data_IF_893821500772
#
_entry.id   IF_893821500772
#
_cell.length_a   1.000
_cell.length_b   1.000
_cell.length_c   1.000
_cell.angle_alpha   90.00
_cell.angle_beta   90.00
_cell.angle_gamma   90.00
#
_symmetry.space_group_name_H-M   'P 1'
#
loop_
_entity.id
_entity.type
_entity.pdbx_description
1 polymer ?
#
# COMPACT_ATOMS: atom_id res chain seq x y z
N UNK A 1 15.88 21.65 -8.71
CA UNK A 1 14.87 20.56 -8.47
C UNK A 1 14.50 20.16 -6.96
N UNK A 2 13.27 20.06 -6.64
CA UNK A 2 13.42 19.93 -4.99
C UNK A 2 12.17 19.43 -4.78
N UNK A 3 12.01 18.15 -4.13
CA UNK A 3 11.10 17.40 -3.92
C UNK A 3 10.91 16.87 -2.68
N UNK A 4 9.48 16.92 -2.81
CA UNK A 4 8.37 16.47 -1.07
C UNK A 4 7.70 15.42 -0.83
N UNK A 5 7.11 15.58 0.30
CA UNK A 5 6.15 14.34 0.59
C UNK A 5 5.38 15.50 0.94
N UNK A 6 3.53 15.11 0.93
CA UNK A 6 2.62 15.89 1.07
C UNK A 6 2.04 15.38 2.04
N UNK A 7 1.19 15.94 2.71
CA UNK A 7 0.12 15.46 3.80
C UNK A 7 -0.75 16.04 4.65
N UNK A 8 -1.52 15.10 5.57
CA UNK A 8 -1.72 15.93 6.90
C UNK A 8 -2.54 14.68 8.14
N UNK A 9 -1.80 14.39 9.25
CA UNK A 9 -0.14 14.81 9.44
C UNK A 9 0.83 14.41 8.14
N UNK A 10 1.64 15.12 8.19
CA UNK A 10 2.63 14.37 7.62
C UNK A 10 4.29 14.61 7.98
N UNK A 11 4.43 15.46 9.23
CA UNK A 11 5.86 15.61 9.57
C UNK A 11 6.47 14.71 10.21
N UNK A 12 5.96 13.73 10.57
CA UNK A 12 6.51 12.48 11.30
C UNK A 12 6.91 11.37 9.86
N UNK A 13 6.58 11.80 9.12
CA UNK A 13 7.31 10.71 7.64
C UNK A 13 8.43 10.39 7.71
N UNK A 14 8.68 9.30 7.26
CA UNK A 14 10.06 8.68 7.18
C UNK A 14 10.64 9.25 6.08
N UNK A 15 9.69 9.37 5.31
CA UNK A 15 10.01 9.36 3.66
C UNK A 15 11.11 10.50 3.27
N UNK A 16 11.38 11.44 4.07
CA UNK A 16 12.52 12.10 3.99
C UNK A 16 13.92 11.53 4.38
N UNK A 17 13.37 10.85 5.14
CA UNK A 17 15.35 10.43 5.86
C UNK A 17 15.14 8.83 4.66
N UNK A 18 14.54 8.42 4.31
CA UNK A 18 14.33 7.29 3.21
C UNK A 18 15.28 8.30 1.48
N UNK A 19 14.29 8.93 1.05
CA UNK A 19 15.00 9.45 -0.29
C UNK A 19 16.13 10.19 -0.01
N UNK A 20 16.25 10.61 1.39
CA UNK A 20 17.81 11.21 1.43
C UNK A 20 18.64 10.30 1.39
N UNK A 21 18.66 9.47 1.80
CA UNK A 21 19.83 8.21 1.65
C UNK A 21 19.65 7.62 -0.01
N UNK A 22 18.83 7.49 -0.39
CA UNK A 22 18.37 6.67 -2.02
C UNK A 22 19.20 8.01 -2.99
N UNK A 23 18.76 9.35 -2.45
CA UNK A 23 19.39 10.26 -2.91
C UNK A 23 21.20 10.24 -3.47
N UNK A 24 21.44 10.09 -1.89
CA UNK A 24 23.06 9.97 -2.00
C UNK A 24 23.72 8.86 -2.51
N UNK A 25 22.97 7.86 -2.66
CA UNK A 25 23.27 6.45 -2.91
C UNK A 25 23.59 6.74 -4.91
N UNK A 26 22.51 7.55 -5.70
CA UNK A 26 22.36 7.84 -6.74
C UNK A 26 23.49 9.25 -7.28
N UNK A 27 24.45 9.57 -5.72
CA UNK A 27 24.86 10.85 -6.29
C UNK A 27 24.09 12.26 -6.82
N UNK A 28 23.27 12.23 -5.98
CA UNK A 28 22.21 12.96 -6.14
C UNK A 28 21.93 14.02 -5.17
N UNK A 29 21.99 15.26 -5.13
CA UNK A 29 22.25 16.65 -4.51
C UNK A 29 20.36 17.13 -4.52
N UNK A 30 19.87 16.91 -4.51
CA UNK A 30 18.50 17.03 -4.18
C UNK A 30 17.62 17.02 -2.85
N UNK A 31 17.60 18.26 -2.52
CA UNK A 31 16.62 18.32 -1.04
C UNK A 31 14.93 17.65 -1.38
N UNK A 32 14.68 16.39 -0.24
CA UNK A 32 13.27 16.36 0.13
C UNK A 32 12.98 16.72 1.33
N UNK A 33 11.71 17.20 1.35
CA UNK A 33 11.36 17.65 2.34
C UNK A 33 9.60 17.53 2.52
N UNK A 34 9.24 17.33 3.95
CA UNK A 34 7.94 17.27 4.40
C UNK A 34 7.18 18.64 3.69
N UNK A 35 5.68 18.99 3.54
CA UNK A 35 4.35 20.04 3.42
C UNK A 35 3.83 19.69 4.01
N UNK A 36 2.78 20.37 5.10
CA UNK A 36 1.46 19.81 5.44
C UNK A 36 0.47 20.94 4.51
N UNK A 37 0.15 19.87 3.74
CA UNK A 37 -1.02 20.70 2.97
C UNK A 37 -2.49 19.72 3.47
N UNK A 38 -3.44 20.76 4.14
CA UNK A 38 -4.88 20.59 4.59
C UNK A 38 -5.30 19.85 3.17
N UNK A 39 -6.37 19.13 3.98
CA UNK A 39 -7.80 19.05 2.63
C UNK A 39 -7.87 19.78 2.02
N UNK A 40 -8.44 20.22 1.36
CA UNK A 40 -8.97 20.99 0.05
C UNK A 40 -7.68 22.14 -0.41
N UNK A 41 -6.71 22.21 -0.04
CA UNK A 41 -5.24 23.33 -0.16
C UNK A 41 -4.84 22.58 -1.59
N UNK A 42 -5.12 21.70 -2.42
CA UNK A 42 -4.44 20.99 -3.10
C UNK A 42 -4.30 22.00 -4.53
N UNK A 43 -5.72 22.67 -4.83
CA UNK A 43 -5.10 23.40 -5.86
C UNK A 43 -3.96 24.46 -6.01
N UNK A 44 -4.18 25.22 -4.55
CA UNK A 44 -3.00 26.19 -4.62
C UNK A 44 -1.80 25.28 -3.95
N UNK A 45 -1.40 24.34 -3.57
CA UNK A 45 -0.53 23.75 -3.39
C UNK A 45 0.31 23.48 -4.69
N UNK A 46 -0.48 22.95 -5.76
CA UNK A 46 0.08 22.95 -7.37
C UNK A 46 0.33 23.94 -7.77
N UNK A 47 -0.53 25.27 -7.88
CA UNK A 47 0.03 26.33 -8.31
C UNK A 47 1.36 27.00 -7.88
N UNK A 48 1.60 26.95 -6.78
CA UNK A 48 2.75 27.45 -5.64
C UNK A 48 3.70 26.10 -6.12
N UNK A 49 3.60 24.85 -6.02
CA UNK A 49 4.97 23.77 -6.22
C UNK A 49 5.58 24.51 -7.69
N UNK A 50 4.69 24.51 -9.48
CA UNK A 50 5.54 25.09 -10.23
C UNK A 50 6.35 26.29 -9.84
N UNK A 51 5.75 27.54 -9.23
CA UNK A 51 6.19 28.90 -9.43
C UNK A 51 7.79 28.62 -8.25
N UNK A 52 7.42 27.55 -7.43
CA UNK A 52 8.86 27.27 -6.35
C UNK A 52 9.85 26.44 -6.77
N UNK A 53 9.79 25.62 -8.14
CA UNK A 53 10.42 24.90 -8.68
C UNK A 53 10.49 23.01 -8.13
N UNK A 54 9.46 22.93 -7.51
CA UNK A 54 9.22 21.61 -7.81
C UNK A 54 8.94 20.86 -8.17
N UNK A 55 9.66 19.61 -8.24
CA UNK A 55 9.82 19.10 -9.51
C UNK A 55 8.78 17.93 -9.44
N UNK A 56 8.50 16.97 -8.64
CA UNK A 56 7.77 15.86 -8.09
C UNK A 56 7.68 16.02 -6.44
N UNK A 57 6.57 15.10 -6.06
CA UNK A 57 6.17 15.02 -4.60
C UNK A 57 5.75 13.57 -4.62
N UNK A 58 6.00 13.27 -3.47
CA UNK A 58 4.70 12.07 -2.68
C UNK A 58 3.65 12.50 -1.78
N UNK A 59 2.55 11.96 -2.44
CA UNK A 59 1.09 12.53 -1.40
C UNK A 59 1.04 10.93 -0.85
N UNK A 60 0.80 11.44 0.98
CA UNK A 60 0.02 10.86 1.79
C UNK A 60 -1.35 10.92 2.36
N UNK A 61 -2.15 10.36 3.25
CA UNK A 61 -3.40 10.91 3.80
C UNK A 61 -3.55 12.78 3.68
N UNK A 62 -4.40 13.27 3.07
CA UNK A 62 -5.46 12.66 2.77
C UNK A 62 -5.82 12.79 1.17
N UNK A 63 -4.94 13.05 0.55
CA UNK A 63 -4.85 13.62 -0.57
C UNK A 63 -4.36 12.47 -1.81
N UNK A 64 -4.52 11.58 -1.97
CA UNK A 64 -4.17 10.44 -2.56
C UNK A 64 -5.29 10.32 -4.08
N UNK A 65 -6.65 10.52 -3.48
CA UNK A 65 -7.37 9.97 -4.05
C UNK A 65 -7.80 11.41 -5.16
N UNK A 66 -7.55 12.66 -4.01
CA UNK A 66 -8.35 14.05 -4.44
C UNK A 66 -7.46 14.94 -5.64
N UNK A 67 -6.21 14.18 -5.58
CA UNK A 67 -5.27 14.49 -6.83
C UNK A 67 -5.62 13.95 -7.84
N UNK A 68 -6.50 13.17 -8.44
CA UNK A 68 -7.16 12.44 -9.41
C UNK A 68 -7.39 13.23 -11.00
N UNK A 69 -8.92 14.68 -10.16
CA UNK A 69 -8.93 15.37 -10.67
C UNK A 69 -8.09 16.58 -11.08
N UNK A 70 -7.08 16.56 -10.33
CA UNK A 70 -6.21 17.89 -10.62
C UNK A 70 -5.10 17.89 -11.04
N UNK A 71 -4.67 16.60 -11.54
CA UNK A 71 -3.61 16.59 -12.55
C UNK A 71 -3.65 16.43 -14.04
N UNK A 72 -2.76 16.89 -14.80
CA UNK A 72 -2.66 16.92 -16.28
C UNK A 72 -2.55 15.32 -16.72
N UNK A 73 -1.86 14.43 -16.28
CA UNK A 73 -2.13 13.28 -16.60
C UNK A 73 -1.89 12.08 -15.72
N UNK A 74 -2.12 10.88 -15.38
CA UNK A 74 -2.70 10.09 -14.75
C UNK A 74 -2.01 8.52 -15.33
N UNK A 75 -1.18 7.92 -14.68
CA UNK A 75 -0.98 6.66 -15.36
C UNK A 75 -1.61 5.52 -15.21
N UNK A 76 -2.07 4.30 -16.32
CA UNK A 76 -2.73 3.62 -16.15
C UNK A 76 -3.13 2.80 -14.70
N UNK A 77 -1.73 2.67 -14.31
CA UNK A 77 -2.22 1.63 -13.14
C UNK A 77 -2.45 2.35 -11.81
N UNK A 78 -2.16 3.91 -12.11
CA UNK A 78 -2.41 4.51 -10.95
C UNK A 78 -4.19 5.15 -10.88
N UNK A 79 -4.95 5.09 -12.04
CA UNK A 79 -6.03 5.23 -12.51
C UNK A 79 -6.98 4.19 -12.13
N UNK A 80 -5.87 3.12 -12.71
CA UNK A 80 -6.84 1.71 -11.99
C UNK A 80 -7.08 1.59 -10.36
N UNK A 81 -5.93 1.76 -9.58
CA UNK A 81 -6.43 1.90 -8.33
C UNK A 81 -7.26 2.86 -7.82
N UNK A 82 -7.19 3.58 -8.60
CA UNK A 82 -8.27 5.07 -8.45
C UNK A 82 -7.15 5.89 -7.02
N UNK A 83 -6.24 6.24 -7.16
CA UNK A 83 -5.29 6.86 -6.19
C UNK A 83 -4.26 7.20 -6.67
N UNK A 84 -3.40 8.20 -6.05
CA UNK A 84 -1.89 8.64 -6.63
C UNK A 84 -1.49 9.05 -5.51
N UNK A 85 -0.01 8.55 -5.32
CA UNK A 85 0.96 8.64 -4.54
C UNK A 85 2.41 9.24 -4.72
N UNK A 86 2.60 9.45 -5.87
CA UNK A 86 3.88 9.87 -6.87
C UNK A 86 2.98 11.01 -7.84
N UNK A 87 3.77 12.11 -8.13
CA UNK A 87 3.39 12.78 -9.04
C UNK A 87 5.13 13.51 -9.22
N UNK A 88 5.18 13.39 -10.48
CA UNK A 88 6.12 14.23 -11.13
C UNK A 88 5.93 15.56 -12.21
N UNK A 89 6.40 16.39 -12.36
CA UNK A 89 6.46 17.46 -13.47
C UNK A 89 7.20 17.01 -14.45
N UNK A 90 6.64 16.25 -15.57
CA UNK A 90 6.98 16.44 -17.00
C UNK A 90 6.53 17.21 -18.41
N UNK A 91 7.38 17.76 -18.51
CA UNK A 91 7.12 18.82 -19.63
C UNK A 91 6.30 20.17 -19.07
N UNK A 92 6.38 19.95 -18.26
CA UNK A 92 5.11 21.44 -17.10
C UNK A 92 4.21 20.51 -17.28
N UNK A 93 3.48 19.89 -17.08
CA UNK A 93 2.55 18.98 -16.50
C UNK A 93 2.90 18.26 -15.39
N UNK A 94 1.82 17.85 -14.48
CA UNK A 94 1.34 17.03 -13.66
C UNK A 94 1.07 15.75 -14.03
N UNK A 95 2.05 14.99 -13.84
CA UNK A 95 1.97 13.28 -14.18
C UNK A 95 1.63 12.52 -12.79
N UNK A 96 0.53 11.69 -12.58
CA UNK A 96 0.43 10.82 -11.34
C UNK A 96 0.69 9.80 -11.67
N UNK A 97 1.01 8.82 -10.46
CA UNK A 97 1.83 7.42 -10.41
C UNK A 97 0.86 6.72 -9.19
N UNK A 98 1.14 5.70 -9.17
CA UNK A 98 0.94 4.92 -8.11
C UNK A 98 1.88 3.68 -7.97
N UNK A 99 3.05 3.87 -6.84
CA UNK A 99 3.89 3.12 -6.73
C UNK A 99 3.61 2.16 -5.16
N UNK A 100 2.55 1.96 -4.73
CA UNK A 100 2.13 1.41 -3.21
C UNK A 100 2.16 0.10 -3.84
N UNK A 101 1.38 -0.43 -4.87
CA UNK A 101 1.64 -1.70 -5.18
C UNK A 101 2.84 -2.21 -6.07
N UNK A 102 3.26 -2.32 -6.67
CA UNK A 102 4.52 -2.39 -7.21
C UNK A 102 5.44 -2.97 -6.18
N UNK A 103 5.67 -1.34 -5.18
CA UNK A 103 6.66 -1.81 -3.82
C UNK A 103 5.86 -2.88 -3.24
N UNK A 104 4.74 -3.10 -2.97
CA UNK A 104 4.30 -4.13 -1.87
C UNK A 104 4.69 -5.69 -3.08
N UNK A 105 5.06 -5.96 -4.35
CA UNK A 105 4.82 -6.92 -5.25
C UNK A 105 6.55 -7.04 -4.75
N UNK A 106 7.66 -6.21 -5.02
CA UNK A 106 8.88 -6.06 -4.68
C UNK A 106 9.23 -6.47 -3.45
N UNK A 107 8.38 -5.94 -2.58
CA UNK A 107 8.97 -7.00 -1.01
C UNK A 107 8.86 -7.84 -0.50
N UNK A 108 7.44 -8.46 -1.48
CA UNK A 108 7.16 -9.81 -1.16
C UNK A 108 8.34 -10.22 -2.15
N UNK A 109 8.80 -10.20 -2.84
CA UNK A 109 10.06 -11.19 -3.47
C UNK A 109 11.38 -10.66 -2.18
N UNK A 110 11.88 -9.51 -2.25
CA UNK A 110 12.47 -9.82 -1.89
C UNK A 110 13.03 -9.47 -0.21
N UNK A 111 11.42 -9.28 0.32
CA UNK A 111 12.03 -9.48 2.04
C UNK A 111 10.93 -11.36 2.04
N UNK A 112 10.32 -11.77 1.30
CA UNK A 112 10.04 -13.03 1.90
C UNK A 112 9.98 -14.37 1.00
N UNK A 113 11.18 -13.80 -0.30
CA UNK A 113 11.01 -14.56 -1.20
C UNK A 113 10.15 -15.40 -2.06
N UNK A 114 9.04 -14.61 -2.18
CA UNK A 114 7.69 -14.87 -2.58
C UNK A 114 7.47 -14.73 -4.02
N UNK A 115 7.08 -15.63 -4.77
CA UNK A 115 6.73 -14.73 -6.48
C UNK A 115 5.37 -14.62 -6.48
N UNK A 116 5.20 -13.58 -6.76
CA UNK A 116 3.72 -13.22 -6.88
C UNK A 116 2.80 -13.92 -7.80
N UNK A 117 3.22 -14.83 -8.70
CA UNK A 117 2.78 -15.69 -10.10
C UNK A 117 2.54 -16.99 -9.01
N UNK A 118 1.54 -17.59 -9.77
CA UNK A 118 0.65 -18.40 -9.27
C UNK A 118 0.17 -18.49 -7.74
N UNK A 119 0.56 -17.74 -7.04
CA UNK A 119 0.09 -17.36 -5.60
C UNK A 119 -0.97 -17.26 -5.71
N UNK A 120 -2.00 -17.91 -4.41
CA UNK A 120 -2.86 -17.61 -3.44
C UNK A 120 -2.80 -16.63 -2.51
N UNK A 121 -3.59 -15.67 -1.93
CA UNK A 121 -3.14 -14.64 -1.10
C UNK A 121 -4.58 -14.38 -0.51
N UNK A 122 -4.66 -14.08 0.75
CA UNK A 122 -5.61 -13.49 1.49
C UNK A 122 -5.46 -12.10 1.74
N UNK A 123 -5.96 -10.97 1.70
CA UNK A 123 -5.68 -9.87 2.17
C UNK A 123 -6.48 -9.05 2.79
N UNK A 124 -6.58 -8.75 3.97
CA UNK A 124 -7.57 -8.01 4.82
C UNK A 124 -7.18 -6.72 4.88
N UNK A 125 -8.91 -6.14 4.29
CA UNK A 125 -9.06 -4.58 3.91
C UNK A 125 -9.57 -4.80 2.55
N UNK A 126 -10.15 -3.62 2.40
CA UNK A 126 -10.64 -2.72 0.97
C UNK A 126 -10.49 -1.46 1.03
N UNK A 127 -9.40 -1.13 1.48
CA UNK A 127 -8.79 0.74 1.62
C UNK A 127 -8.02 0.76 0.12
N UNK A 128 -7.51 1.97 0.16
CA UNK A 128 -6.39 2.35 -0.86
C UNK A 128 -5.63 1.66 -0.73
N UNK A 129 -4.52 1.52 -0.07
CA UNK A 129 -3.95 0.37 0.27
C UNK A 129 -4.02 -1.10 -0.56
N UNK A 130 -4.92 -1.54 0.11
CA UNK A 130 -5.45 -2.84 -0.10
C UNK A 130 -5.61 -2.98 -1.65
N UNK A 131 -6.42 -2.50 -2.37
CA UNK A 131 -7.08 -1.87 -3.82
C UNK A 131 -5.40 -1.82 -4.83
N UNK A 132 -4.28 -1.10 -4.31
CA UNK A 132 -3.02 -1.10 -4.80
C UNK A 132 -2.45 -2.52 -4.89
N UNK A 133 -2.81 -3.12 -3.82
CA UNK A 133 -1.85 -4.20 -3.61
C UNK A 133 -2.43 -5.31 -4.01
N UNK A 134 -3.76 -5.54 -4.13
CA UNK A 134 -4.81 -6.88 -4.71
C UNK A 134 -4.52 -6.48 -6.43
N UNK A 135 -4.87 -5.45 -6.84
CA UNK A 135 -4.68 -4.81 -8.30
C UNK A 135 -3.17 -5.46 -8.73
N UNK A 136 -1.72 -4.82 -8.12
CA UNK A 136 -0.68 -5.43 -8.43
C UNK A 136 -0.66 -6.91 -8.30
N UNK A 137 -0.88 -7.49 -7.22
CA UNK A 137 -0.59 -9.27 -7.25
C UNK A 137 -1.83 -9.74 -8.34
N UNK A 138 -2.54 -9.41 -8.94
CA UNK A 138 -3.55 -9.47 -10.21
C UNK A 138 -2.63 -9.49 -11.29
N UNK A 139 -2.35 -8.24 -11.27
CA UNK A 139 -1.42 -7.93 -12.61
C UNK A 139 -0.16 -8.67 -12.76
N UNK A 140 0.50 -9.32 -11.33
CA UNK A 140 1.90 -9.87 -11.39
C UNK A 140 1.49 -11.41 -11.81
N UNK A 141 0.50 -11.76 -11.55
CA UNK A 141 0.32 -13.41 -12.00
C UNK A 141 -0.62 -14.09 -10.83
N UNK A 142 -0.57 -13.48 -9.52
CA UNK A 142 -1.39 -14.26 -8.45
C UNK A 142 -2.61 -14.90 -9.01
N UNK A 143 -2.62 -15.85 -8.77
CA UNK A 143 -3.53 -17.65 -9.08
C UNK A 143 -5.03 -16.75 -8.69
N UNK A 144 -4.92 -16.55 -7.00
CA UNK A 144 -6.17 -15.87 -6.70
C UNK A 144 -6.14 -14.69 -5.62
N UNK A 145 -6.64 -14.04 -5.70
CA UNK A 145 -6.55 -12.94 -3.95
C UNK A 145 -7.84 -12.66 -3.24
N UNK A 146 -7.94 -13.11 -2.23
CA UNK A 146 -9.25 -13.31 -1.34
C UNK A 146 -9.14 -11.60 -0.42
N UNK A 147 -10.28 -11.35 -0.66
CA UNK A 147 -10.33 -9.24 -0.39
C UNK A 147 -11.06 -9.90 1.09
N UNK A 148 -10.79 -9.87 1.89
CA UNK A 148 -11.73 -9.84 3.40
C UNK A 148 -11.98 -8.67 3.86
N UNK A 149 -13.10 -8.13 4.38
CA UNK A 149 -13.43 -6.47 4.54
C UNK A 149 -14.38 -6.80 5.19
N UNK A 150 -14.72 -6.11 6.47
CA UNK A 150 -15.91 -5.78 7.35
C UNK A 150 -16.98 -5.37 6.67
N UNK A 151 -16.92 -4.80 5.76
CA UNK A 151 -18.25 -4.11 4.89
C UNK A 151 -18.01 -4.93 3.87
N UNK A 152 -18.90 -5.73 3.19
CA UNK A 152 -18.88 -6.62 2.11
C UNK A 152 -18.34 -6.05 1.18
N UNK A 153 -19.48 -4.94 0.63
CA UNK A 153 -19.81 -4.16 -0.06
C UNK A 153 -18.32 -3.34 -0.91
N UNK A 154 -17.33 -3.38 0.21
CA UNK A 154 -15.85 -2.57 -0.34
C UNK A 154 -15.18 -3.79 -0.89
N UNK A 155 -15.47 -4.69 -0.07
CA UNK A 155 -14.60 -6.00 -1.00
C UNK A 155 -14.70 -6.62 -2.24
N UNK A 156 -16.48 -6.05 -2.42
CA UNK A 156 -17.25 -6.49 -3.81
C UNK A 156 -16.24 -5.54 -4.53
N UNK A 157 -16.43 -4.10 -4.54
CA UNK A 157 -16.56 -3.17 -5.32
C UNK A 157 -14.93 -3.24 -5.74
N UNK A 158 -14.11 -3.34 -4.30
CA UNK A 158 -12.42 -3.82 -4.94
C UNK A 158 -12.29 -4.64 -6.19
N UNK A 159 -12.94 -5.84 -5.73
CA UNK A 159 -12.74 -6.93 -6.73
C UNK A 159 -13.57 -6.66 -8.00
N UNK A 160 -14.34 -5.88 -8.19
CA UNK A 160 -14.74 -5.58 -9.60
C UNK A 160 -14.18 -4.59 -10.44
N UNK A 161 -13.36 -4.10 -10.03
CA UNK A 161 -12.30 -3.45 -10.63
C UNK A 161 -11.15 -4.24 -11.40
N UNK A 162 -10.79 -5.45 -10.69
CA UNK A 162 -9.77 -5.99 -11.29
C UNK A 162 -10.49 -6.83 -12.76
N UNK A 163 -9.66 -6.91 -14.10
CA UNK A 163 -10.21 -7.37 -15.58
C UNK A 163 -9.38 -8.09 -15.53
N UNK A 164 -8.92 -9.13 -14.90
CA UNK A 164 -8.03 -10.25 -14.89
C UNK A 164 -9.21 -11.37 -14.30
N UNK A 165 -10.05 -10.95 -13.57
CA UNK A 165 -10.99 -11.86 -12.12
C UNK A 165 -10.18 -12.86 -11.53
N UNK A 166 -8.84 -12.17 -11.04
CA UNK A 166 -8.03 -13.28 -10.25
C UNK A 166 -8.81 -12.32 -8.71
N UNK A 167 -9.25 -11.46 -8.29
CA UNK A 167 -9.85 -11.26 -6.71
C UNK A 167 -11.43 -11.55 -6.54
N UNK A 168 -11.40 -12.18 -5.49
CA UNK A 168 -12.64 -12.84 -5.00
C UNK A 168 -12.79 -11.98 -3.71
N UNK A 169 -14.30 -11.55 -3.15
CA UNK A 169 -14.69 -11.01 -2.12
C UNK A 169 -15.00 -12.06 -1.30
N UNK A 170 -14.91 -12.08 0.43
CA UNK A 170 -14.31 -12.86 1.77
C UNK A 170 -14.92 -12.24 2.37
N UNK A 171 -15.75 -12.93 3.15
CA UNK A 171 -16.01 -12.53 4.76
C UNK A 171 -14.88 -12.01 5.46
N UNK A 172 -14.93 -11.23 6.83
CA UNK A 172 -13.90 -10.84 7.63
C UNK A 172 -14.06 -11.73 8.73
N UNK A 173 -14.24 -13.07 9.02
CA UNK A 173 -14.59 -13.36 10.39
C UNK A 173 -13.54 -14.75 10.65
N UNK A 174 -13.51 -15.28 11.73
CA UNK A 174 -12.11 -16.24 12.41
C UNK A 174 -12.45 -17.48 11.15
N UNK A 175 -13.98 -18.24 11.13
CA UNK A 175 -13.96 -19.24 10.05
C UNK A 175 -13.60 -19.14 8.79
N UNK A 176 -13.74 -17.65 8.25
CA UNK A 176 -13.48 -17.98 6.53
C UNK A 176 -12.21 -17.45 6.45
N UNK A 177 -11.56 -16.74 7.49
CA UNK A 177 -10.43 -16.67 7.71
C UNK A 177 -9.44 -17.77 7.45
N UNK A 178 -9.77 -18.46 8.60
CA UNK A 178 -9.23 -20.04 8.93
C UNK A 178 -9.14 -20.74 7.69
N UNK A 179 -10.38 -21.08 6.98
CA UNK A 179 -10.24 -21.90 5.58
C UNK A 179 -9.75 -21.56 4.24
N UNK A 180 -9.50 -19.96 4.32
CA UNK A 180 -9.06 -19.24 3.21
C UNK A 180 -7.11 -19.16 3.02
N UNK A 181 -7.09 -19.06 4.75
CA UNK A 181 -5.37 -18.95 5.10
C UNK A 181 -5.03 -20.69 4.61
N UNK A 182 -5.37 -21.60 5.30
CA UNK A 182 -5.01 -23.23 5.05
C UNK A 182 -4.89 -23.66 3.32
N UNK A 183 -5.22 -22.69 2.47
CA UNK A 183 -4.97 -22.64 1.12
C UNK A 183 -4.57 -21.45 0.61
N UNK A 184 -3.70 -20.73 1.65
CA UNK A 184 -2.85 -19.68 0.97
C UNK A 184 -1.76 -19.72 1.22
N UNK A 185 -0.78 -19.24 0.68
CA UNK A 185 1.05 -18.87 0.55
C UNK A 185 1.21 -17.60 1.38
N UNK A 186 0.00 -16.66 1.49
CA UNK A 186 0.68 -14.99 1.58
C UNK A 186 -0.66 -14.71 2.17
N UNK A 187 -0.31 -14.10 3.35
CA UNK A 187 -1.41 -13.40 4.41
C UNK A 187 -1.09 -11.75 4.23
N UNK A 188 -2.05 -10.44 3.75
CA UNK A 188 -1.63 -9.35 3.87
C UNK A 188 -2.58 -8.59 4.39
N UNK A 189 -2.01 -7.68 5.39
CA UNK A 189 -2.81 -7.01 6.00
C UNK A 189 -2.87 -5.65 5.67
N UNK A 190 -4.12 -5.24 5.18
CA UNK A 190 -3.45 -3.54 4.68
C UNK A 190 -4.47 -2.71 5.51
N UNK A 191 -5.02 -3.22 6.43
CA UNK A 191 -5.81 -2.64 7.82
C UNK A 191 -5.04 -1.92 8.58
N UNK A 192 -5.91 -0.95 9.20
CA UNK A 192 -5.17 -0.25 9.98
C UNK A 192 -5.14 -0.93 11.72
N UNK A 193 -5.35 -2.08 11.50
CA UNK A 193 -5.44 -3.06 12.81
C UNK A 193 -4.17 -3.73 13.50
N UNK A 194 -3.40 -2.80 14.44
CA UNK A 194 -2.08 -2.84 15.20
C UNK A 194 -1.35 -2.09 15.20
N UNK A 195 -1.95 -0.49 14.15
CA UNK A 195 -1.17 0.51 14.38
C UNK A 195 -1.43 1.05 15.24
N UNK A 196 -0.63 1.75 15.58
CA UNK A 196 -0.46 2.70 17.56
C UNK A 196 -1.70 3.82 16.94
N UNK A 197 -2.64 4.10 18.11
CA UNK A 197 -3.39 4.37 18.17
C UNK A 197 -5.20 3.67 17.42
N UNK A 198 -5.09 2.69 16.98
CA UNK A 198 -5.82 2.06 16.41
C UNK A 198 -6.70 0.76 16.97
N UNK A 199 -7.46 -0.13 16.53
CA UNK A 199 -7.78 -1.27 16.97
C UNK A 199 -7.12 -2.33 16.88
N UNK A 200 -6.66 -3.47 17.79
CA UNK A 200 -6.25 -4.49 17.14
C UNK A 200 -6.68 -5.79 16.55
N UNK A 201 -6.83 -6.89 16.28
CA UNK A 201 -6.89 -7.90 15.99
C UNK A 201 -7.62 -8.76 17.40
N UNK A 202 -8.73 -9.29 17.02
CA UNK A 202 -9.64 -10.16 18.52
C UNK A 202 -8.98 -11.47 17.99
N UNK A 203 -8.79 -11.87 17.16
CA UNK A 203 -8.72 -13.79 17.30
C UNK A 203 -7.06 -13.64 15.92
N UNK A 204 -6.06 -14.51 16.22
CA UNK A 204 -5.33 -15.02 15.94
C UNK A 204 -5.21 -16.30 15.28
N UNK A 205 -6.14 -17.55 15.27
CA UNK A 205 -6.90 -18.53 15.20
C UNK A 205 -6.33 -18.94 13.57
N UNK A 206 -6.75 -17.88 12.76
CA UNK A 206 -6.66 -18.32 11.11
C UNK A 206 -4.88 -18.24 10.45
N UNK A 207 -3.73 -17.29 11.69
CA UNK A 207 -2.37 -17.86 11.50
C UNK A 207 -2.08 -19.44 11.31
N UNK A 208 -2.69 -19.82 12.61
CA UNK A 208 -2.56 -21.56 12.71
C UNK A 208 -2.95 -22.17 11.83
N UNK A 209 -3.44 -21.97 10.56
CA UNK A 209 -3.82 -22.60 9.23
C UNK A 209 -3.24 -22.38 7.84
N UNK A 210 -2.40 -21.09 8.05
CA UNK A 210 -1.36 -21.27 7.27
C UNK A 210 -0.25 -21.83 7.49
N UNK A 211 0.08 -22.22 5.59
CA UNK A 211 1.20 -23.51 5.57
C UNK A 211 2.54 -23.03 6.36
N UNK A 212 3.68 -23.91 6.53
CA UNK A 212 4.81 -23.47 7.49
C UNK A 212 5.21 -22.28 6.36
N UNK A 213 5.59 -22.24 5.08
CA UNK A 213 6.33 -21.73 4.31
C UNK A 213 5.41 -20.55 3.81
N UNK A 214 4.14 -20.72 4.94
CA UNK A 214 3.95 -19.11 3.89
C UNK A 214 4.02 -17.58 4.44
N UNK A 215 4.34 -16.82 4.39
CA UNK A 215 4.92 -15.47 4.07
C UNK A 215 3.27 -14.91 4.87
N UNK A 216 3.62 -13.55 6.13
CA UNK A 216 2.63 -12.63 6.76
C UNK A 216 3.18 -11.42 6.44
N UNK A 217 2.68 -10.64 5.53
CA UNK A 217 3.04 -9.29 5.21
C UNK A 217 2.07 -8.22 6.04
N UNK A 218 2.54 -7.08 6.93
CA UNK A 218 1.57 -6.60 7.43
C UNK A 218 2.25 -4.76 6.74
N UNK A 219 1.35 -4.22 6.23
CA UNK A 219 1.72 -3.35 5.40
C UNK A 219 2.14 -1.94 6.51
N UNK A 220 1.45 -1.98 7.78
CA UNK A 220 1.76 -0.89 9.09
C UNK A 220 3.10 -1.66 9.08
N UNK A 221 4.19 -0.33 9.38
CA UNK A 221 5.60 0.14 9.71
C UNK A 221 5.90 1.02 10.98
N UNK A 222 4.32 1.56 11.79
CA UNK A 222 4.74 1.90 13.22
C UNK A 222 3.66 1.28 14.17
N UNK A 223 3.82 0.48 15.00
CA UNK A 223 4.87 -0.06 15.26
C UNK A 223 5.79 -1.33 13.73
N UNK A 224 6.80 -1.33 14.17
CA UNK A 224 7.65 -1.93 13.61
C UNK A 224 7.62 -3.60 13.61
N UNK A 225 7.19 -4.18 14.62
CA UNK A 225 6.92 -5.32 14.95
C UNK A 225 5.06 -4.89 15.33
N UNK A 226 4.03 -5.41 14.46
CA UNK A 226 3.04 -5.58 15.30
C UNK A 226 2.46 -6.92 15.97
N UNK A 227 1.67 -6.86 16.76
CA UNK A 227 0.94 -8.54 17.13
C UNK A 227 0.64 -9.35 16.16
N UNK A 228 0.30 -8.76 15.13
CA UNK A 228 0.02 -10.01 14.11
C UNK A 228 1.35 -10.81 13.51
N UNK A 229 2.39 -9.72 13.40
CA UNK A 229 3.57 -10.19 12.95
C UNK A 229 4.47 -10.68 13.95
N UNK A 230 4.36 -10.43 15.41
CA UNK A 230 4.61 -11.00 16.81
C UNK A 230 4.00 -12.48 16.77
N UNK A 231 2.78 -12.41 16.57
CA UNK A 231 2.11 -14.15 16.18
C UNK A 231 2.33 -14.90 15.36
N UNK A 232 2.73 -14.16 14.52
CA UNK A 232 3.39 -14.90 12.82
C UNK A 232 4.74 -15.34 13.56
N UNK A 233 5.90 -14.73 13.74
CA UNK A 233 6.69 -15.45 14.24
C UNK A 233 7.33 -16.32 15.48
N UNK A 234 5.94 -16.31 16.45
CA UNK A 234 5.95 -17.65 17.08
C UNK A 234 5.43 -18.65 16.63
N UNK A 235 4.75 -18.85 15.40
CA UNK A 235 4.66 -19.91 14.64
C UNK A 235 4.93 -20.52 13.29
N UNK A 236 6.79 -19.56 13.36
CA UNK A 236 7.74 -20.04 12.73
C UNK A 236 7.49 -19.33 10.95
N UNK A 237 6.25 -18.55 10.75
CA UNK A 237 6.07 -17.97 9.66
C UNK A 237 7.01 -16.84 8.93
N UNK A 238 7.45 -17.10 7.92
CA UNK A 238 7.97 -15.50 7.54
C UNK A 238 7.26 -14.17 7.55
N UNK A 239 7.85 -13.10 8.05
CA UNK A 239 7.39 -12.23 8.49
C UNK A 239 7.86 -10.79 7.73
N UNK A 240 7.30 -9.56 7.32
CA UNK A 240 7.20 -8.17 6.51
C UNK A 240 6.49 -7.43 7.16
N UNK A 241 7.12 -6.31 7.43
CA UNK A 241 6.40 -4.64 7.65
C UNK A 241 6.43 -3.82 6.53
N UNK A 242 5.68 -3.06 6.79
CA UNK A 242 5.46 -2.02 5.37
C UNK A 242 6.66 -0.95 5.64
N UNK A 243 8.19 -1.29 5.67
CA UNK A 243 8.92 -0.44 5.73
C UNK A 243 9.62 -0.64 4.92
#
# INVERSE_FOLDING_TARGET
>A
MRLQVIGDPVLHSKSPLLHAAMLAELGLDVPYAPRVVRRGELPQYLAWARENGVTGFNATMPHKEDLLPLLDGIDPAARAVGAVNTVCLRDGRWVGFNTDGGGAVSALRDGLGLEAAGLTAVLLGAGGAARATALALSAAGARRVFVCNRTPERARALCAQDPLGRLSPAAFDPATLSDLAGRSQLLVNCTNLGMEGCGQFQDFSFLGALPPDAGVFDLIYHPAETELLSQAKRRGLRTLNGL
#
